data_IF_973048889110
#
_entry.id   IF_973048889110
#
_cell.length_a   1.000
_cell.length_b   1.000
_cell.length_c   1.000
_cell.angle_alpha   90.00
_cell.angle_beta   90.00
_cell.angle_gamma   90.00
#
_symmetry.space_group_name_H-M   'P 1'
#
loop_
_entity.id
_entity.type
_entity.pdbx_description
1 polymer ?
#
# COMPACT_ATOMS: atom_id res chain seq x y z
N UNK A 1 11.15 9.26 -11.01
CA UNK A 1 10.24 10.06 -10.34
C UNK A 1 8.93 8.86 -10.30
N UNK A 2 8.52 8.90 -9.57
CA UNK A 2 7.58 7.84 -9.31
C UNK A 2 6.17 8.82 -10.29
N UNK A 3 5.38 8.01 -10.61
CA UNK A 3 3.75 8.63 -11.08
C UNK A 3 3.00 9.35 -10.59
N UNK A 4 3.00 8.66 -9.23
CA UNK A 4 1.82 9.11 -8.32
C UNK A 4 2.38 8.93 -6.89
N UNK A 5 2.43 9.76 -6.28
CA UNK A 5 2.80 9.91 -4.96
C UNK A 5 1.70 10.84 -4.15
N UNK A 6 1.65 11.22 -2.39
CA UNK A 6 0.92 11.53 -1.51
C UNK A 6 1.88 10.85 -0.57
N UNK A 7 1.50 12.15 0.34
CA UNK A 7 2.34 12.17 1.70
C UNK A 7 1.07 13.38 2.51
N UNK A 8 1.09 12.53 3.87
CA UNK A 8 0.75 12.93 5.12
C UNK A 8 1.55 12.55 6.28
N UNK A 9 0.52 13.66 7.58
CA UNK A 9 0.99 13.04 9.03
C UNK A 9 0.30 12.49 9.29
N UNK A 10 0.49 12.08 10.32
CA UNK A 10 -0.29 10.85 10.80
C UNK A 10 0.45 11.05 12.62
N UNK A 11 -0.81 11.50 13.65
CA UNK A 11 -0.62 11.93 14.91
C UNK A 11 -0.39 10.21 15.68
N UNK A 12 0.25 9.65 14.95
CA UNK A 12 0.85 8.45 15.79
C UNK A 12 2.12 8.05 16.00
N UNK A 13 2.66 7.52 16.40
CA UNK A 13 4.10 6.97 16.86
C UNK A 13 4.19 5.93 15.53
N UNK A 14 6.01 5.91 15.22
CA UNK A 14 6.43 5.27 13.76
C UNK A 14 5.93 3.37 14.05
N UNK A 15 6.18 3.25 15.67
CA UNK A 15 5.74 1.63 15.79
C UNK A 15 4.57 1.53 14.99
N UNK A 16 3.42 2.76 15.91
CA UNK A 16 2.17 2.24 15.64
C UNK A 16 1.76 2.25 13.91
N UNK A 17 2.09 3.27 13.92
CA UNK A 17 2.09 3.25 11.94
C UNK A 17 2.79 1.92 11.30
N UNK A 18 3.58 1.66 11.33
CA UNK A 18 4.59 0.82 11.11
C UNK A 18 3.65 -0.87 11.49
N UNK A 19 3.41 -1.40 12.29
CA UNK A 19 2.62 -1.97 12.56
C UNK A 19 1.59 -2.02 12.05
N UNK A 20 0.74 -1.29 11.67
CA UNK A 20 -0.76 -0.70 10.77
C UNK A 20 -0.46 -1.28 9.41
N UNK A 21 0.70 -0.82 8.44
CA UNK A 21 1.71 -1.06 7.46
C UNK A 21 1.74 -2.75 7.08
N UNK A 22 2.12 -3.39 8.26
CA UNK A 22 2.61 -5.03 8.51
C UNK A 22 1.55 -5.62 8.61
N UNK A 23 0.06 -5.65 9.12
CA UNK A 23 -1.15 -5.99 9.02
C UNK A 23 -1.38 -5.63 7.37
N UNK A 24 -1.49 -4.39 7.41
CA UNK A 24 -1.59 -4.18 6.04
C UNK A 24 -1.57 -5.18 4.52
N UNK A 25 -0.33 -5.68 4.84
CA UNK A 25 0.42 -6.81 3.78
C UNK A 25 -0.34 -7.95 3.98
N UNK A 26 -0.60 -8.51 5.48
CA UNK A 26 -1.55 -9.71 5.36
C UNK A 26 -3.19 -9.76 5.38
N UNK A 27 -3.74 -8.14 5.63
CA UNK A 27 -5.16 -8.21 5.75
C UNK A 27 -5.21 -6.96 4.95
N UNK A 28 -4.73 -6.79 3.47
CA UNK A 28 -5.08 -5.18 2.50
C UNK A 28 -6.80 -4.96 2.93
N UNK A 29 -7.43 -6.17 2.67
CA UNK A 29 -9.29 -5.69 3.18
C UNK A 29 -9.67 -5.17 3.68
N UNK A 30 -8.92 -4.66 4.74
CA UNK A 30 -9.31 -3.58 5.67
C UNK A 30 -8.69 -2.26 5.58
N UNK A 31 -8.09 -2.11 4.80
CA UNK A 31 -7.19 -0.68 4.22
C UNK A 31 -7.15 0.09 2.61
N UNK A 32 -7.94 -1.41 2.00
CA UNK A 32 -7.94 -1.09 0.55
C UNK A 32 -9.84 -1.60 -0.08
N UNK A 33 -10.63 -0.67 0.08
CA UNK A 33 -12.25 -1.16 -0.66
C UNK A 33 -12.00 -1.81 -1.69
N UNK A 34 -12.81 -2.67 -1.84
CA UNK A 34 -12.90 -3.10 -3.28
C UNK A 34 -12.32 -5.22 -3.48
N UNK A 35 -11.77 -5.05 -2.59
CA UNK A 35 -10.86 -6.29 -2.05
C UNK A 35 -12.33 -7.48 -2.02
N UNK A 36 -11.75 -8.22 -2.27
CA UNK A 36 -12.93 -9.48 -2.48
C UNK A 36 -12.37 -10.88 -1.88
N UNK A 37 -10.81 -11.23 -2.39
CA UNK A 37 -10.14 -12.14 -1.56
C UNK A 37 -8.43 -11.90 -1.27
N UNK A 38 -8.00 -12.43 -0.59
CA UNK A 38 -6.39 -12.21 -0.64
C UNK A 38 -6.12 -13.57 -0.30
N UNK A 39 -5.05 -13.88 -0.46
CA UNK A 39 -4.41 -15.20 -0.68
C UNK A 39 -2.70 -15.19 -0.42
N UNK A 40 -2.16 -15.43 0.53
CA UNK A 40 -1.08 -15.49 0.68
C UNK A 40 -0.35 -17.03 0.66
N UNK A 41 0.36 -16.60 -0.93
CA UNK A 41 0.83 -17.68 -1.34
C UNK A 41 2.65 -18.27 -0.84
N UNK A 42 3.36 -17.32 -0.13
CA UNK A 42 4.35 -17.23 0.19
C UNK A 42 5.00 -16.48 1.52
N UNK A 43 4.63 -17.11 2.77
CA UNK A 43 5.26 -15.87 4.14
C UNK A 43 6.55 -16.56 4.10
N UNK A 44 7.57 -15.55 4.35
CA UNK A 44 9.15 -16.06 4.88
C UNK A 44 9.80 -14.62 5.60
N UNK A 45 10.69 -14.97 6.15
CA UNK A 45 10.82 -13.72 7.01
C UNK A 45 11.45 -12.85 6.02
N UNK A 46 12.07 -12.83 4.88
CA UNK A 46 12.28 -11.87 4.15
C UNK A 46 11.76 -10.90 3.25
N UNK A 47 10.27 -11.90 2.72
CA UNK A 47 9.11 -11.65 2.05
C UNK A 47 7.98 -12.17 1.99
N UNK A 48 7.10 -11.43 1.56
CA UNK A 48 5.72 -11.87 1.06
C UNK A 48 5.56 -11.84 -0.38
N UNK A 49 4.84 -13.16 -0.82
CA UNK A 49 3.93 -13.59 -2.38
C UNK A 49 2.92 -13.60 -1.81
N UNK A 50 1.98 -12.50 -2.40
CA UNK A 50 0.10 -12.70 -2.28
C UNK A 50 -0.78 -12.48 -3.82
N UNK A 51 -1.47 -12.91 -3.80
CA UNK A 51 -2.22 -12.90 -4.69
C UNK A 51 -3.56 -12.17 -4.20
N UNK A 52 -4.27 -10.69 -4.78
CA UNK A 52 -5.00 -9.89 -4.09
C UNK A 52 -6.50 -10.33 -5.64
N UNK A 53 -7.63 -10.38 -5.22
CA UNK A 53 -8.67 -10.35 -6.40
C UNK A 53 -9.66 -9.56 -5.89
N UNK A 54 -10.19 -9.12 -7.20
CA UNK A 54 -11.15 -7.45 -6.95
C UNK A 54 -12.59 -7.85 -6.88
N UNK A 55 -13.23 -7.02 -6.39
CA UNK A 55 -15.00 -7.60 -6.45
C UNK A 55 -15.70 -6.55 -7.66
N UNK A 56 -14.85 -6.04 -8.20
CA UNK A 56 -14.61 -4.83 -9.73
C UNK A 56 -14.67 -5.19 -10.77
N UNK A 57 -14.84 -4.86 -11.82
CA UNK A 57 -14.53 -4.90 -13.44
C UNK A 57 -13.50 -3.62 -13.51
N UNK A 58 -13.50 -2.97 -12.57
CA UNK A 58 -12.70 -1.69 -12.80
C UNK A 58 -10.76 -2.07 -12.53
N UNK A 59 -10.65 -3.04 -11.54
CA UNK A 59 -9.37 -3.87 -11.08
C UNK A 59 -9.74 -5.14 -11.44
N UNK A 60 -8.38 -5.60 -11.98
CA UNK A 60 -7.99 -6.49 -12.44
C UNK A 60 -7.21 -7.36 -11.58
N UNK A 61 -7.14 -8.89 -11.37
CA UNK A 61 -6.69 -9.73 -9.70
C UNK A 61 -5.05 -9.23 -10.40
N UNK A 62 -4.23 -8.96 -9.20
CA UNK A 62 -3.17 -8.96 -8.95
C UNK A 62 -2.06 -9.88 -8.29
N UNK A 63 -0.93 -9.89 -8.61
CA UNK A 63 0.04 -10.86 -7.93
C UNK A 63 1.57 -10.21 -7.26
N UNK A 64 1.96 -10.28 -5.98
CA UNK A 64 2.72 -8.97 -5.95
C UNK A 64 3.40 -9.62 -4.77
N UNK A 65 5.44 -8.99 -5.09
CA UNK A 65 5.88 -9.89 -3.99
C UNK A 65 6.20 -8.47 -3.15
N UNK A 66 6.56 -8.89 -1.85
CA UNK A 66 6.57 -7.68 -0.84
C UNK A 66 7.54 -8.26 -0.03
N UNK A 67 8.36 -6.88 0.26
CA UNK A 67 9.43 -6.74 0.75
C UNK A 67 9.19 -5.31 2.21
N UNK A 68 9.32 -5.63 3.30
CA UNK A 68 9.67 -4.71 4.45
C UNK A 68 10.71 -4.71 5.03
N UNK A 69 11.27 -3.72 5.28
CA UNK A 69 12.64 -3.08 5.77
C UNK A 69 12.39 -2.02 7.05
N UNK A 70 12.07 -2.42 8.05
CA UNK A 70 11.51 -1.15 8.99
C UNK A 70 12.44 -0.39 9.66
N UNK A 71 14.28 -0.69 9.14
CA UNK A 71 15.31 0.00 9.60
C UNK A 71 15.46 0.92 8.56
N UNK A 72 14.87 1.26 7.09
CA UNK A 72 14.44 2.13 5.90
C UNK A 72 13.42 2.48 6.26
N UNK A 73 12.16 1.93 7.30
CA UNK A 73 11.15 2.66 7.16
C UNK A 73 10.05 2.62 5.71
N UNK A 74 10.85 1.49 4.65
CA UNK A 74 9.94 1.48 3.63
C UNK A 74 9.94 -0.59 3.24
N UNK A 75 8.40 -0.18 2.51
CA UNK A 75 7.73 -1.65 2.25
C UNK A 75 7.73 -1.24 0.67
N UNK A 76 8.12 -2.00 0.13
CA UNK A 76 7.97 -2.43 -1.52
C UNK A 76 6.93 -3.53 -1.68
N UNK A 77 6.20 -3.37 -2.68
CA UNK A 77 5.32 -3.91 -2.84
C UNK A 77 5.54 -4.13 -5.03
N UNK A 78 5.99 -5.48 -5.29
CA UNK A 78 6.65 -5.43 -7.13
C UNK A 78 4.96 -6.27 -7.22
N UNK A 79 4.74 -5.85 -8.53
CA UNK A 79 3.63 -6.98 -9.40
C UNK A 79 4.75 -7.79 -9.73
N UNK A 80 4.58 -8.97 -9.64
CA UNK A 80 4.92 -10.12 -10.26
C UNK A 80 3.80 -10.44 -11.42
N UNK A 81 3.02 -10.74 -11.45
CA UNK A 81 1.61 -10.85 -12.39
C UNK A 81 0.22 -9.83 -12.10
N UNK A 82 0.55 -9.39 -13.15
CA UNK A 82 -1.10 -7.94 -13.76
C UNK A 82 -0.42 -8.06 -14.96
N UNK A 83 -2.26 -8.09 -15.95
CA UNK A 83 -2.85 -8.55 -16.89
C UNK A 83 -1.78 -7.09 -17.48
N UNK A 84 -1.89 -5.67 -17.49
CA UNK A 84 -1.80 -4.46 -18.10
C UNK A 84 -0.78 -3.73 -17.26
N UNK A 85 -0.04 -3.70 -16.23
CA UNK A 85 1.20 -3.20 -15.66
C UNK A 85 2.16 -3.88 -15.00
N UNK A 86 3.36 -3.11 -15.12
CA UNK A 86 4.70 -3.50 -14.41
C UNK A 86 4.76 -2.81 -13.24
N UNK A 87 5.76 -2.72 -12.32
CA UNK A 87 6.32 -1.87 -11.50
C UNK A 87 5.82 -2.23 -9.91
N UNK A 88 6.18 -1.16 -9.01
CA UNK A 88 6.08 -1.26 -7.38
C UNK A 88 5.42 -0.20 -7.13
N UNK A 89 4.60 -0.75 -6.19
CA UNK A 89 4.31 0.75 -5.24
C UNK A 89 5.39 0.75 -4.00
N UNK A 90 5.33 1.79 -3.08
CA UNK A 90 6.16 1.81 -2.50
C UNK A 90 5.38 2.65 -1.24
N UNK A 91 5.22 2.53 -0.10
CA UNK A 91 5.10 2.46 1.70
C UNK A 91 6.23 2.90 2.45
N UNK A 92 6.14 4.16 2.56
CA UNK A 92 7.53 5.00 3.18
C UNK A 92 6.93 5.38 4.91
N UNK A 93 7.29 5.40 6.16
CA UNK A 93 7.18 5.71 7.02
C UNK A 93 8.29 6.08 7.57
N UNK A 94 8.19 7.77 7.98
CA UNK A 94 9.49 8.18 8.66
C UNK A 94 9.25 8.77 9.95
N UNK A 95 9.74 8.50 10.89
CA UNK A 95 9.78 9.01 12.43
C UNK A 95 10.15 11.03 12.23
N UNK A 96 9.39 11.44 12.54
CA UNK A 96 9.39 13.25 12.49
C UNK A 96 10.15 13.73 14.20
N UNK A 97 10.52 14.96 14.12
CA UNK A 97 11.50 15.00 15.59
C UNK A 97 10.42 15.20 16.68
N UNK A 98 8.79 15.20 16.44
CA UNK A 98 7.75 14.98 17.33
C UNK A 98 7.64 13.33 17.71
N UNK A 99 7.65 12.87 19.05
CA UNK A 99 7.38 12.07 19.51
C UNK A 99 5.78 11.35 18.85
N UNK A 100 4.89 12.14 18.82
CA UNK A 100 3.57 11.12 18.16
C UNK A 100 3.04 11.74 17.03
N UNK A 101 4.14 11.82 16.14
CA UNK A 101 4.40 12.09 14.67
C UNK A 101 5.04 11.05 13.97
N UNK A 102 4.33 10.47 12.74
CA UNK A 102 5.20 10.32 11.92
C UNK A 102 4.74 10.50 10.52
N UNK A 103 5.55 10.46 9.74
CA UNK A 103 5.22 10.67 7.84
C UNK A 103 5.11 9.51 7.32
N UNK A 104 3.61 9.63 7.11
CA UNK A 104 3.78 8.56 5.89
C UNK A 104 3.27 8.92 4.51
N UNK A 105 3.87 8.17 3.47
CA UNK A 105 4.05 8.44 1.95
C UNK A 105 3.69 7.08 1.19
N UNK A 106 3.34 7.19 0.06
CA UNK A 106 2.91 5.94 -1.05
C UNK A 106 3.50 6.60 -1.98
N UNK A 107 3.90 5.75 -2.65
CA UNK A 107 4.34 5.91 -4.28
C UNK A 107 3.84 4.80 -5.08
N UNK A 108 3.33 5.40 -6.54
CA UNK A 108 3.11 4.06 -7.62
C UNK A 108 3.93 4.36 -8.48
N UNK A 109 4.69 3.45 -8.92
CA UNK A 109 5.83 3.50 -10.13
C UNK A 109 5.39 2.59 -10.99
N UNK A 110 3.92 2.58 -11.73
CA UNK A 110 3.68 1.41 -12.68
C UNK A 110 3.59 1.86 -13.90
N UNK A 111 3.73 1.00 -14.79
CA UNK A 111 4.00 1.15 -16.36
C UNK A 111 3.00 0.47 -17.54
N UNK A 112 2.71 1.13 -17.91
CA UNK A 112 1.80 -0.35 -18.73
C UNK A 112 2.93 -1.01 -19.72
N UNK A 113 2.79 -2.63 -19.86
CA UNK A 113 3.06 -3.54 -20.48
C UNK A 113 3.25 -3.49 -22.22
N UNK A 114 2.01 -2.74 -22.42
CA UNK A 114 1.79 -2.57 -23.67
C UNK A 114 1.16 -1.42 -23.89
N UNK A 115 1.26 0.09 -24.45
CA UNK A 115 0.99 1.15 -24.47
C UNK A 115 -0.90 1.26 -25.94
N UNK A 116 -0.73 -0.05 -26.36
CA UNK A 116 -2.52 0.09 -27.53
C UNK A 116 -3.81 -0.63 -26.60
N UNK A 117 -3.10 -0.43 -25.13
CA UNK A 117 -4.30 -1.37 -24.05
C UNK A 117 -5.26 -0.29 -23.42
N UNK A 118 -6.19 -0.16 -24.27
CA UNK A 118 -7.35 1.07 -24.16
C UNK A 118 -7.92 1.02 -22.78
N UNK A 119 -8.07 -0.71 -22.38
CA UNK A 119 -8.24 -0.65 -21.16
C UNK A 119 -7.68 -0.16 -19.64
N UNK A 120 -6.41 0.35 -19.97
CA UNK A 120 -5.83 0.45 -19.05
C UNK A 120 -5.68 1.82 -18.57
N UNK A 121 -6.35 2.95 -19.49
CA UNK A 121 -6.18 4.69 -19.64
C UNK A 121 -7.60 4.72 -17.48
N UNK A 122 -8.57 3.97 -17.74
CA UNK A 122 -9.14 3.51 -16.35
C UNK A 122 -8.64 3.64 -15.20
N UNK A 123 -7.70 2.32 -15.30
CA UNK A 123 -7.36 1.39 -14.12
C UNK A 123 -5.88 2.95 -13.71
N UNK A 124 -5.01 3.58 -14.40
CA UNK A 124 -4.35 4.48 -14.13
C UNK A 124 -5.20 6.05 -13.70
N UNK A 125 -6.03 6.31 -14.13
CA UNK A 125 -6.95 7.21 -13.24
C UNK A 125 -7.58 7.07 -11.95
N UNK A 126 -8.35 5.52 -11.97
CA UNK A 126 -8.14 5.23 -10.31
C UNK A 126 -7.12 4.37 -9.81
N UNK A 127 -5.77 4.24 -10.31
CA UNK A 127 -4.43 4.64 -9.51
C UNK A 127 -4.20 5.56 -8.47
N UNK A 128 -4.39 6.58 -9.04
CA UNK A 128 -4.63 8.06 -8.09
C UNK A 128 -5.24 8.43 -6.93
N UNK A 129 -6.71 7.90 -7.39
CA UNK A 129 -7.74 8.12 -6.47
C UNK A 129 -7.18 7.05 -5.28
N UNK A 130 -7.12 6.04 -5.48
CA UNK A 130 -7.05 4.69 -4.85
C UNK A 130 -6.17 5.15 -3.97
N UNK A 131 -4.87 5.66 -4.71
CA UNK A 131 -3.36 5.87 -3.60
C UNK A 131 -3.86 6.90 -2.57
N UNK A 132 -4.69 7.62 -2.92
CA UNK A 132 -5.10 9.04 -2.00
C UNK A 132 -6.18 8.19 -0.71
N UNK A 133 -6.97 7.40 -1.11
CA UNK A 133 -7.95 6.96 -0.19
C UNK A 133 -6.94 6.10 0.59
N UNK A 134 -6.10 4.97 0.41
CA UNK A 134 -5.78 3.93 0.98
C UNK A 134 -4.10 4.72 2.06
N UNK A 135 -3.75 5.98 1.82
CA UNK A 135 -2.95 6.93 2.66
C UNK A 135 -4.17 7.42 3.95
N UNK A 136 -4.60 8.09 3.65
CA UNK A 136 -6.07 8.05 4.14
C UNK A 136 -6.31 7.48 5.58
N UNK A 137 -6.85 6.24 5.00
CA UNK A 137 -7.46 5.53 5.96
C UNK A 137 -6.11 4.24 6.56
N UNK A 138 -4.97 4.52 6.18
CA UNK A 138 -3.47 4.38 6.95
C UNK A 138 -3.41 5.44 8.31
N UNK A 139 -3.36 6.17 8.07
CA UNK A 139 -3.73 7.80 8.64
C UNK A 139 -4.65 7.35 9.99
N UNK A 140 -6.04 7.60 9.50
CA UNK A 140 -6.81 7.20 10.23
C UNK A 140 -7.14 5.78 11.36
N UNK A 141 -6.76 4.85 11.12
CA UNK A 141 -6.64 3.68 11.62
C UNK A 141 -4.71 3.53 12.22
N UNK A 142 -4.19 4.40 12.22
CA UNK A 142 -3.19 4.54 13.23
C UNK A 142 -3.51 5.01 14.09
N UNK A 143 -3.75 6.64 13.76
CA UNK A 143 -4.31 8.01 14.82
C UNK A 143 -5.62 7.05 15.84
N UNK A 144 -6.40 6.40 15.33
CA UNK A 144 -7.08 5.49 16.26
C UNK A 144 -6.52 4.63 17.06
N UNK A 145 -5.32 4.07 16.69
CA UNK A 145 -4.92 2.78 17.44
C UNK A 145 -4.11 3.67 18.51
N UNK A 146 -3.25 4.58 18.22
CA UNK A 146 -2.48 5.31 19.37
C UNK A 146 -3.48 5.94 20.35
N UNK A 147 -4.50 6.09 19.78
CA UNK A 147 -5.68 7.20 21.01
C UNK A 147 -6.19 5.76 21.94
N UNK A 148 -6.19 4.68 21.87
CA UNK A 148 -6.43 3.38 22.71
C UNK A 148 -5.36 3.64 23.44
N UNK A 149 -4.10 3.65 23.11
CA UNK A 149 -2.87 3.19 24.25
C UNK A 149 -2.43 4.12 25.11
N UNK A 150 -3.23 5.56 24.97
CA UNK A 150 -3.08 7.18 25.47
C UNK A 150 -3.74 6.87 26.42
N UNK A 151 -4.97 6.05 26.64
CA UNK A 151 -5.71 5.76 27.91
C UNK A 151 -4.92 5.24 29.25
#
# INVERSE_FOLDING_TARGET
>A
MPQYKYKVFVNARFNVVWQKLLDKIKHPEKYVEGIREVEILEDSPDHIIRVIRFNTEHWQDLKELIVADESSGIIVYRLIDHPHFEGETVNICRTTNQVYHSELEYEINWKLKDQNQHESLHENDLAESALQLAVNEMKKVSEEAESVYNK
#
